data_IF_643713984764
#
_entry.id   IF_643713984764
#
_cell.length_a   1.000
_cell.length_b   1.000
_cell.length_c   1.000
_cell.angle_alpha   90.00
_cell.angle_beta   90.00
_cell.angle_gamma   90.00
#
_symmetry.space_group_name_H-M   'P 1'
#
loop_
_entity.id
_entity.type
_entity.pdbx_description
1 polymer ?
#
# COMPACT_ATOMS: atom_id res chain seq x y z
N UNK A 1 -4.12 66.19 39.43
CA UNK A 1 -5.22 65.90 37.79
C UNK A 1 -4.69 64.93 37.00
N UNK A 2 -4.93 63.12 37.67
CA UNK A 2 -4.30 62.45 37.13
C UNK A 2 -5.33 61.85 35.83
N UNK A 3 -4.79 61.67 34.41
CA UNK A 3 -5.68 61.39 33.30
C UNK A 3 -4.72 60.00 32.91
N UNK A 4 -6.23 59.06 33.05
CA UNK A 4 -6.28 57.62 32.92
C UNK A 4 -6.41 57.49 31.60
N UNK A 5 -5.89 56.99 30.82
CA UNK A 5 -5.55 56.16 29.23
C UNK A 5 -6.29 54.99 29.50
N UNK A 6 -7.42 54.29 28.66
CA UNK A 6 -8.08 53.03 28.74
C UNK A 6 -7.19 52.39 27.55
N UNK A 7 -6.59 51.74 27.86
CA UNK A 7 -6.18 50.40 26.85
C UNK A 7 -6.88 49.80 26.39
N UNK A 8 -6.97 49.96 24.83
CA UNK A 8 -7.97 49.04 23.94
C UNK A 8 -7.27 47.64 23.67
N UNK A 9 -7.50 46.99 24.47
CA UNK A 9 -7.13 45.08 24.02
C UNK A 9 -8.08 44.40 22.91
N UNK A 10 -7.80 44.81 21.61
CA UNK A 10 -8.06 43.78 20.42
C UNK A 10 -7.48 42.77 20.56
N UNK A 11 -8.69 42.00 21.20
CA UNK A 11 -8.65 40.37 21.01
C UNK A 11 -9.09 39.92 19.28
N UNK A 12 -7.86 39.56 18.51
CA UNK A 12 -8.08 39.19 17.19
C UNK A 12 -8.59 37.54 17.67
N UNK A 13 -9.93 37.15 17.63
CA UNK A 13 -10.22 35.53 17.23
C UNK A 13 -9.99 35.14 16.09
N UNK A 14 -8.54 34.59 15.70
CA UNK A 14 -8.10 33.39 14.53
C UNK A 14 -9.07 32.43 14.63
N UNK A 15 -10.05 32.57 13.69
CA UNK A 15 -10.98 31.50 13.28
C UNK A 15 -10.38 30.29 12.81
N UNK A 16 -10.15 29.05 13.10
CA UNK A 16 -9.68 27.96 12.76
C UNK A 16 -10.84 27.46 11.81
N UNK A 17 -10.24 27.73 10.47
CA UNK A 17 -10.89 26.52 9.77
C UNK A 17 -10.65 25.27 9.17
N UNK A 18 -11.51 24.51 9.50
CA UNK A 18 -11.43 22.67 9.49
C UNK A 18 -10.53 23.22 7.93
N UNK A 19 -9.37 22.80 8.03
CA UNK A 19 -8.60 21.89 6.88
C UNK A 19 -9.22 20.82 6.63
N UNK A 20 -9.88 20.53 5.50
CA UNK A 20 -10.34 19.50 4.90
C UNK A 20 -9.36 18.77 4.34
N UNK A 21 -8.62 17.88 5.11
CA UNK A 21 -7.72 16.53 4.44
C UNK A 21 -8.52 16.08 3.29
N UNK A 22 -8.61 16.23 2.02
CA UNK A 22 -9.09 14.79 1.03
C UNK A 22 -8.22 14.10 1.76
N UNK A 23 -9.13 13.27 2.13
CA UNK A 23 -8.58 11.82 2.51
C UNK A 23 -8.47 11.30 0.53
N UNK A 24 -7.60 10.66 0.56
CA UNK A 24 -6.69 10.30 -0.72
C UNK A 24 -7.69 8.61 -0.91
N UNK A 25 -7.52 8.35 -2.46
CA UNK A 25 -8.55 7.71 -2.99
C UNK A 25 -8.08 6.20 -2.20
N UNK A 26 -8.72 4.69 -1.92
CA UNK A 26 -8.46 3.68 -1.42
C UNK A 26 -7.79 2.86 -2.34
N UNK A 27 -6.67 2.35 -1.84
CA UNK A 27 -5.77 1.40 -3.15
C UNK A 27 -6.34 0.35 -2.92
N UNK A 28 -6.44 -0.21 -4.17
CA UNK A 28 -6.83 -1.70 -4.72
C UNK A 28 -5.82 -2.34 -4.70
N UNK A 29 -5.81 -3.84 -4.70
CA UNK A 29 -4.78 -4.70 -5.06
C UNK A 29 -5.39 -5.80 -5.51
N UNK A 30 -5.04 -6.51 -6.92
CA UNK A 30 -5.13 -7.93 -6.89
C UNK A 30 -3.92 -8.29 -7.23
N UNK A 31 -3.89 -9.41 -6.55
CA UNK A 31 -2.55 -9.87 -6.80
C UNK A 31 -2.67 -11.19 -7.19
N UNK A 32 -1.43 -12.33 -7.28
CA UNK A 32 -1.14 -14.00 -7.48
C UNK A 32 0.30 -13.80 -6.72
N UNK A 33 0.43 -14.87 -6.19
CA UNK A 33 1.82 -15.58 -5.82
C UNK A 33 1.80 -16.91 -6.86
N UNK A 34 2.54 -17.40 -7.73
CA UNK A 34 3.11 -18.36 -8.25
C UNK A 34 4.29 -18.87 -7.62
N UNK A 35 4.36 -20.17 -7.49
CA UNK A 35 5.56 -20.92 -6.83
C UNK A 35 5.91 -22.24 -8.02
N UNK A 36 6.52 -22.52 -7.62
CA UNK A 36 7.88 -23.88 -8.48
C UNK A 36 6.38 -25.30 -8.63
N UNK A 37 5.67 -25.18 -7.48
CA UNK A 37 5.10 -26.18 -8.05
C UNK A 37 4.29 -26.25 -8.75
N UNK A 38 3.91 -24.88 -9.46
CA UNK A 38 2.47 -24.50 -9.96
C UNK A 38 1.57 -23.83 -9.20
N UNK A 39 1.51 -24.33 -7.75
CA UNK A 39 0.49 -23.43 -7.48
C UNK A 39 0.22 -22.31 -7.06
N UNK A 40 -0.84 -21.02 -7.25
CA UNK A 40 -1.20 -20.30 -7.31
C UNK A 40 -1.52 -19.57 -6.10
N UNK A 41 -1.75 -18.68 -5.88
CA UNK A 41 -2.54 -18.33 -4.23
C UNK A 41 -2.79 -16.82 -4.77
N UNK A 42 -4.18 -16.58 -4.96
CA UNK A 42 -4.97 -15.05 -5.15
C UNK A 42 -5.41 -14.49 -3.97
N UNK A 43 -5.32 -13.27 -4.44
CA UNK A 43 -5.66 -12.35 -2.91
C UNK A 43 -5.97 -10.95 -3.94
N UNK A 44 -7.35 -10.38 -3.33
CA UNK A 44 -7.82 -8.95 -3.82
C UNK A 44 -8.13 -7.98 -2.86
N UNK A 45 -7.80 -7.12 -2.00
CA UNK A 45 -8.08 -6.46 -1.03
C UNK A 45 -7.63 -4.80 -1.58
N UNK A 46 -8.45 -4.10 -0.76
CA UNK A 46 -9.03 -2.94 -0.97
C UNK A 46 -8.45 -2.20 0.12
N UNK A 47 -7.56 -0.92 0.66
CA UNK A 47 -7.03 -0.69 1.77
C UNK A 47 -7.17 1.00 1.86
N UNK A 48 -8.17 1.58 3.03
CA UNK A 48 -8.17 3.09 2.92
C UNK A 48 -6.45 3.79 3.04
N UNK A 49 -6.27 4.98 2.40
CA UNK A 49 -4.98 5.50 2.29
C UNK A 49 -4.30 5.63 3.92
N UNK A 50 -3.47 5.58 4.27
CA UNK A 50 -3.05 5.59 5.33
C UNK A 50 -2.92 3.82 5.90
N UNK A 51 -3.47 2.96 5.41
CA UNK A 51 -3.61 1.81 6.11
C UNK A 51 -2.32 0.90 5.34
N UNK A 52 -2.03 -0.11 6.30
CA UNK A 52 -1.43 -1.34 6.03
C UNK A 52 -1.91 -2.93 6.35
N UNK A 53 -1.67 -4.08 5.76
CA UNK A 53 -2.16 -5.49 5.86
C UNK A 53 -0.70 -6.55 5.00
N UNK A 54 -1.00 -7.49 5.95
CA UNK A 54 0.11 -8.63 5.89
C UNK A 54 -1.24 -10.04 5.02
N UNK A 55 -0.47 -10.42 4.27
CA UNK A 55 -1.46 -11.73 3.67
C UNK A 55 0.35 -13.19 3.85
N UNK A 56 -0.76 -13.66 4.82
CA UNK A 56 0.57 -15.02 4.98
C UNK A 56 -0.42 -15.77 4.39
N UNK A 57 0.87 -16.49 2.80
CA UNK A 57 0.65 -18.00 2.08
C UNK A 57 0.71 -19.19 3.01
N UNK A 58 0.50 -20.26 2.58
CA UNK A 58 0.29 -22.04 3.01
C UNK A 58 1.83 -21.99 2.83
N UNK A 59 2.36 -21.59 1.95
CA UNK A 59 3.72 -21.26 1.85
C UNK A 59 5.02 -21.12 2.78
N UNK A 60 4.65 -20.28 3.49
CA UNK A 60 5.17 -19.53 4.76
C UNK A 60 5.80 -18.22 4.12
N UNK A 61 5.62 -17.72 2.81
CA UNK A 61 5.67 -16.61 1.89
C UNK A 61 4.82 -15.47 2.77
N UNK A 62 5.16 -14.31 2.77
CA UNK A 62 4.18 -13.19 3.00
C UNK A 62 4.36 -12.24 2.63
N UNK A 63 3.24 -11.56 1.87
CA UNK A 63 2.73 -10.02 0.87
C UNK A 63 2.45 -8.98 2.18
N UNK A 64 3.50 -7.93 1.83
CA UNK A 64 2.59 -6.74 2.45
C UNK A 64 2.06 -5.52 1.52
N UNK A 65 1.14 -5.38 2.17
CA UNK A 65 0.84 -4.30 1.37
C UNK A 65 0.42 -2.90 1.57
N UNK A 66 0.89 -1.84 1.64
CA UNK A 66 0.70 -0.74 2.18
C UNK A 66 -0.29 0.34 1.27
N UNK A 67 -1.02 0.90 1.38
CA UNK A 67 -1.40 2.25 0.82
C UNK A 67 -1.26 3.50 1.66
N UNK A 68 -0.32 4.60 0.86
CA UNK A 68 0.04 5.81 2.03
C UNK A 68 -0.88 6.34 1.40
N UNK A 69 -0.48 7.64 2.25
CA UNK A 69 -1.86 8.93 2.22
C UNK A 69 -1.73 9.12 1.15
N UNK A 70 -0.86 9.54 -0.05
CA UNK A 70 -0.89 10.29 -1.29
C UNK A 70 -1.98 9.07 -2.23
N UNK A 71 -2.18 8.26 -1.93
CA UNK A 71 -3.03 7.29 -2.42
C UNK A 71 -2.06 6.27 -3.70
N UNK A 72 -0.50 6.27 -3.04
CA UNK A 72 0.15 5.39 -3.56
C UNK A 72 0.34 3.81 -3.08
N UNK A 73 -0.33 2.68 -3.44
CA UNK A 73 0.16 1.55 -3.18
C UNK A 73 1.60 1.06 -3.60
N UNK A 74 2.40 0.40 -1.76
CA UNK A 74 3.45 -0.77 -2.13
C UNK A 74 3.04 -2.11 -1.85
N UNK A 75 3.69 -2.63 -2.62
CA UNK A 75 3.99 -4.35 -2.63
C UNK A 75 4.86 -5.00 -2.04
N UNK A 76 5.17 -5.39 -1.35
CA UNK A 76 6.06 -6.59 -0.70
C UNK A 76 6.14 -7.96 -1.10
N UNK A 77 7.27 -8.31 -0.91
CA UNK A 77 7.38 -9.95 -0.88
C UNK A 77 8.57 -10.56 0.07
N UNK A 78 8.14 -11.20 1.37
CA UNK A 78 8.81 -11.71 2.03
C UNK A 78 8.89 -13.03 2.29
N UNK A 79 10.16 -13.31 2.81
CA UNK A 79 10.44 -15.16 2.53
C UNK A 79 9.81 -15.26 4.04
N UNK A 80 9.83 -16.83 4.34
CA UNK A 80 9.18 -16.74 6.01
C UNK A 80 10.31 -16.45 6.92
N UNK A 81 11.45 -16.00 6.88
CA UNK A 81 12.19 -15.28 7.61
C UNK A 81 11.90 -13.97 7.88
N UNK A 82 11.13 -13.87 7.09
CA UNK A 82 10.86 -11.90 7.16
C UNK A 82 11.64 -11.52 6.33
N UNK A 83 12.55 -12.34 5.30
CA UNK A 83 13.82 -11.20 4.34
C UNK A 83 13.07 -10.97 3.08
N UNK A 84 12.98 -9.87 2.77
CA UNK A 84 11.92 -9.17 1.68
C UNK A 84 12.98 -9.76 0.05
N UNK A 85 11.87 -10.48 -0.23
CA UNK A 85 12.27 -10.65 -2.01
C UNK A 85 12.62 -9.92 -2.90
N UNK A 86 11.27 -9.06 -2.86
CA UNK A 86 11.28 -7.90 -3.59
C UNK A 86 10.03 -6.96 -2.90
N UNK A 87 10.22 -5.56 -4.01
CA UNK A 87 9.34 -4.38 -3.67
C UNK A 87 9.14 -3.82 -4.98
N UNK A 88 7.74 -3.33 -5.12
CA UNK A 88 7.36 -2.53 -6.21
C UNK A 88 6.03 -1.46 -5.50
N UNK A 89 6.21 0.18 -6.46
CA UNK A 89 5.10 0.81 -5.90
C UNK A 89 4.26 0.81 -6.92
N UNK A 90 3.15 1.56 -6.80
CA UNK A 90 2.08 1.45 -7.36
C UNK A 90 1.35 1.44 -8.33
N UNK A 91 2.24 1.89 -9.57
CA UNK A 91 1.63 1.70 -10.65
C UNK A 91 1.40 0.22 -11.26
N UNK A 92 1.71 -0.03 -10.36
CA UNK A 92 1.69 -2.11 -10.56
C UNK A 92 0.23 -2.94 -9.19
N UNK A 93 -0.11 -1.31 -8.68
CA UNK A 93 -1.36 -1.53 -7.61
C UNK A 93 -2.94 -1.67 -8.71
N UNK A 94 -2.67 -0.75 -9.65
CA UNK A 94 -3.66 -0.28 -10.11
C UNK A 94 -4.00 -1.11 -11.25
N UNK A 95 -3.26 -2.45 -11.74
CA UNK A 95 -2.87 -3.30 -12.25
C UNK A 95 -2.75 -4.47 -11.60
N UNK A 96 -3.88 -6.21 -12.12
CA UNK A 96 -3.47 -7.41 -11.50
C UNK A 96 -2.15 -7.27 -11.95
N UNK A 97 -1.71 -7.89 -11.10
CA UNK A 97 -0.03 -8.18 -10.71
C UNK A 97 0.15 -9.81 -10.51
N UNK A 98 1.32 -10.22 -10.32
CA UNK A 98 2.00 -12.01 -10.06
C UNK A 98 3.57 -11.61 -9.72
N UNK A 99 3.46 -12.70 -8.42
CA UNK A 99 5.10 -13.12 -7.88
C UNK A 99 5.36 -14.39 -8.70
N UNK A 100 6.26 -14.25 -9.27
CA UNK A 100 6.64 -16.08 -9.28
C UNK A 100 7.65 -16.54 -8.80
N UNK A 101 7.85 -17.22 -7.86
CA UNK A 101 8.68 -17.48 -6.97
C UNK A 101 9.38 -19.02 -6.64
N UNK A 102 10.86 -18.66 -7.96
CA UNK A 102 11.19 -19.66 -8.72
C UNK A 102 12.86 -20.16 -7.96
N UNK A 103 12.83 -21.21 -7.58
CA UNK A 103 14.06 -21.99 -6.62
C UNK A 103 14.43 -20.76 -5.69
N UNK A 104 13.54 -20.24 -5.12
CA UNK A 104 13.49 -18.69 -4.03
C UNK A 104 13.84 -17.55 -4.49
N UNK A 105 14.07 -17.29 -5.75
CA UNK A 105 14.17 -15.75 -6.32
C UNK A 105 12.32 -15.06 -6.92
N UNK A 106 12.32 -14.13 -6.51
CA UNK A 106 10.75 -13.52 -7.51
C UNK A 106 10.81 -12.56 -7.82
N UNK A 107 10.45 -12.93 -9.15
CA UNK A 107 10.09 -12.48 -10.26
C UNK A 107 8.67 -11.55 -10.24
N UNK A 108 9.23 -10.09 -10.59
CA UNK A 108 7.75 -9.19 -10.19
C UNK A 108 6.91 -9.04 -11.95
N UNK A 109 5.67 -9.70 -12.10
CA UNK A 109 5.26 -9.40 -13.22
C UNK A 109 3.69 -8.04 -13.39
N UNK A 110 3.70 -7.08 -14.07
CA UNK A 110 2.64 -6.44 -14.47
C UNK A 110 2.33 -6.05 -15.32
N UNK A 111 1.51 -4.85 -16.23
CA UNK A 111 -0.02 -5.69 -15.60
C UNK A 111 -0.35 -7.62 -16.13
N UNK A 112 -0.74 -7.76 -15.42
CA UNK A 112 -1.60 -9.52 -15.40
C UNK A 112 -2.90 -9.81 -16.44
N UNK A 113 -2.66 -9.52 -17.51
CA UNK A 113 -4.23 -9.96 -18.36
C UNK A 113 -4.95 -10.96 -17.51
N UNK A 114 -3.66 -12.60 -17.66
CA UNK A 114 -4.16 -13.90 -17.19
C UNK A 114 -3.63 -14.56 -17.01
N UNK A 115 -3.69 -15.37 -15.73
CA UNK A 115 -2.30 -16.17 -15.02
C UNK A 115 -2.37 -17.41 -16.01
N UNK A 116 -2.85 -17.66 -17.32
CA UNK A 116 -3.02 -18.46 -18.42
C UNK A 116 -1.37 -18.59 -18.56
N UNK A 117 -0.63 -19.61 -18.46
CA UNK A 117 0.81 -19.29 -18.79
C UNK A 117 1.93 -18.96 -17.72
N UNK A 118 1.55 -18.17 -16.73
CA UNK A 118 2.79 -17.61 -15.92
C UNK A 118 3.35 -19.19 -15.06
N UNK A 119 4.40 -19.66 -15.09
CA UNK A 119 4.83 -20.71 -14.17
C UNK A 119 6.59 -20.62 -14.56
N UNK A 120 7.33 -20.98 -13.07
CA UNK A 120 8.36 -21.27 -13.05
C UNK A 120 9.01 -22.29 -14.58
N UNK A 121 9.88 -22.00 -15.31
CA UNK A 121 10.26 -22.42 -16.74
C UNK A 121 11.25 -23.33 -16.23
#
# INVERSE_FOLDING_TARGET
MTRQVPAIVVLTALAALPACAAEADPVDFDGRVIRDDGAATRFRLTLPAGESTGVLLDSGLRVDLVAADDGTGTVRLLDEAGRRLHETDADAARAPFAYLVCGGEARFVSPVADAAGLRCE
#
